data_IF_196606409468
#
_entry.id   IF_196606409468
#
_cell.length_a   1.000
_cell.length_b   1.000
_cell.length_c   1.000
_cell.angle_alpha   90.00
_cell.angle_beta   90.00
_cell.angle_gamma   90.00
#
_symmetry.space_group_name_H-M   'P 1'
#
loop_
_entity.id
_entity.type
_entity.pdbx_description
1 polymer ?
#
# COMPACT_ATOMS: atom_id res chain seq x y z
N UNK A 1 -12.86 -28.87 -12.63
CA UNK A 1 -12.57 -28.01 -13.12
C UNK A 1 -12.13 -26.97 -12.68
N UNK A 2 -10.85 -26.72 -12.07
CA UNK A 2 -10.63 -25.82 -10.25
C UNK A 2 -10.18 -24.65 -11.25
N UNK A 3 -10.93 -23.84 -11.85
CA UNK A 3 -10.38 -22.28 -11.85
C UNK A 3 -9.97 -22.27 -10.54
N UNK A 4 -8.47 -21.95 -10.56
CA UNK A 4 -7.64 -21.10 -9.57
C UNK A 4 -8.34 -19.32 -10.22
N UNK A 5 -9.14 -18.79 -9.92
CA UNK A 5 -9.18 -17.05 -9.96
C UNK A 5 -7.83 -17.07 -9.63
N UNK A 6 -6.78 -16.17 -10.60
CA UNK A 6 -6.12 -15.32 -10.17
C UNK A 6 -6.40 -14.14 -9.59
N UNK A 7 -6.86 -14.50 -8.04
CA UNK A 7 -6.92 -12.99 -7.03
C UNK A 7 -5.94 -11.66 -7.49
N UNK A 8 -7.10 -10.88 -8.27
CA UNK A 8 -6.19 -9.61 -8.50
C UNK A 8 -5.82 -8.91 -7.28
N UNK A 9 -4.70 -8.64 -7.56
CA UNK A 9 -3.40 -8.07 -6.31
C UNK A 9 -4.63 -6.48 -6.06
N UNK A 10 -4.86 -6.60 -4.66
CA UNK A 10 -5.32 -5.88 -4.36
C UNK A 10 -5.27 -4.78 -2.74
N UNK A 11 -4.36 -3.68 -3.36
CA UNK A 11 -3.44 -2.90 -1.69
C UNK A 11 -4.26 -2.72 -0.98
N UNK A 12 -5.51 -2.60 -0.89
CA UNK A 12 -6.83 -1.88 0.06
C UNK A 12 -6.50 -3.08 0.89
N UNK A 13 -6.28 -5.10 0.60
CA UNK A 13 -6.25 -6.19 1.58
C UNK A 13 -5.31 -6.06 2.65
N UNK A 14 -4.32 -4.63 2.33
CA UNK A 14 -3.11 -5.26 3.12
C UNK A 14 -2.71 -3.87 4.08
N UNK A 15 -1.97 -3.75 5.12
CA UNK A 15 -1.77 -2.89 6.04
C UNK A 15 -0.62 -2.04 5.54
N UNK A 16 -0.69 -0.59 5.79
CA UNK A 16 0.14 0.57 5.09
C UNK A 16 2.00 -0.18 5.13
N UNK A 17 2.11 -1.10 6.71
CA UNK A 17 3.53 -1.10 7.13
C UNK A 17 3.77 -3.08 5.66
N UNK A 18 2.75 -3.56 5.42
CA UNK A 18 3.15 -4.56 4.59
C UNK A 18 3.00 -4.30 3.55
N UNK A 19 1.94 -3.18 2.94
CA UNK A 19 2.32 -2.26 1.43
C UNK A 19 3.92 -1.81 1.13
N UNK A 20 4.25 -1.12 2.37
CA UNK A 20 5.88 -0.70 2.67
C UNK A 20 6.95 -1.70 2.04
N UNK A 21 6.55 -3.09 2.64
CA UNK A 21 7.71 -3.85 2.89
C UNK A 21 7.68 -4.47 1.48
N UNK A 22 6.54 -4.38 0.83
CA UNK A 22 6.96 -5.00 -0.53
C UNK A 22 7.26 -3.88 -1.34
N UNK A 23 7.45 -2.65 -1.68
CA UNK A 23 7.85 -2.08 -2.16
C UNK A 23 9.19 -2.11 -1.75
N UNK A 24 9.79 -2.11 -0.65
CA UNK A 24 11.26 -2.47 -0.14
C UNK A 24 11.72 -3.53 -0.98
N UNK A 25 11.17 -4.90 -0.60
CA UNK A 25 11.72 -6.20 -0.86
C UNK A 25 11.35 -6.13 -2.46
N UNK A 26 10.75 -6.00 -3.50
CA UNK A 26 10.67 -6.04 -4.36
C UNK A 26 11.99 -5.19 -5.18
N UNK A 27 12.79 -3.80 -4.23
CA UNK A 27 13.84 -3.10 -4.96
C UNK A 27 14.81 -3.76 -4.37
N UNK A 28 14.77 -4.64 -3.28
CA UNK A 28 16.61 -5.45 -2.64
C UNK A 28 16.35 -6.72 -3.38
N UNK A 29 15.60 -7.26 -3.96
CA UNK A 29 15.59 -8.70 -4.64
C UNK A 29 15.96 -8.69 -6.11
N UNK A 30 15.80 -7.73 -6.46
CA UNK A 30 16.15 -7.38 -8.09
C UNK A 30 15.14 -8.35 -8.83
N UNK A 31 14.39 -9.13 -8.45
CA UNK A 31 13.67 -9.68 -8.77
C UNK A 31 12.14 -9.43 -8.74
N UNK A 32 11.04 -8.75 -9.46
CA UNK A 32 10.17 -7.88 -8.76
C UNK A 32 8.81 -9.26 -8.79
N UNK A 33 8.60 -9.37 -7.36
CA UNK A 33 7.33 -10.15 -7.11
C UNK A 33 6.20 -9.57 -7.28
N UNK A 34 6.06 -8.39 -7.66
CA UNK A 34 4.85 -7.52 -7.81
C UNK A 34 4.66 -7.19 -9.65
N UNK A 35 4.16 -7.47 -10.24
CA UNK A 35 3.99 -6.96 -11.49
C UNK A 35 4.21 -5.25 -11.75
N UNK A 36 4.18 -4.26 -12.54
CA UNK A 36 4.38 -2.80 -12.78
C UNK A 36 3.03 -2.49 -12.13
N UNK A 37 1.54 -3.00 -12.81
CA UNK A 37 0.40 -2.55 -12.45
C UNK A 37 -0.12 -2.81 -10.93
N UNK A 38 0.21 -3.90 -9.78
CA UNK A 38 0.52 -4.26 -8.59
C UNK A 38 0.96 -3.03 -7.87
N UNK A 39 2.58 -2.70 -8.44
CA UNK A 39 3.40 -1.81 -7.75
C UNK A 39 2.80 -0.26 -7.65
N UNK A 40 1.96 -0.13 -9.03
CA UNK A 40 1.02 1.27 -9.11
C UNK A 40 0.20 1.28 -8.15
N UNK A 41 -0.86 -0.19 -7.85
CA UNK A 41 -1.73 0.01 -6.93
C UNK A 41 -0.99 -0.08 -5.72
N UNK A 42 0.20 -0.33 -5.17
CA UNK A 42 0.39 -0.56 -4.13
C UNK A 42 0.61 1.38 -3.28
N UNK A 43 1.95 2.29 -4.48
CA UNK A 43 1.73 3.11 -3.94
C UNK A 43 0.71 4.38 -4.48
N UNK A 44 -0.11 4.27 -4.98
CA UNK A 44 -1.41 4.85 -5.36
C UNK A 44 -1.85 4.57 -3.82
N UNK A 45 -2.25 3.54 -3.16
CA UNK A 45 -2.84 3.40 -2.03
C UNK A 45 -2.24 3.82 -0.40
N UNK A 46 -1.11 3.83 -0.87
CA UNK A 46 0.03 4.73 -0.12
C UNK A 46 0.13 6.06 0.54
N UNK A 47 -0.13 6.75 -1.16
CA UNK A 47 -0.06 7.72 -1.19
C UNK A 47 -2.06 8.58 -0.67
N UNK A 48 -2.88 7.93 -1.39
CA UNK A 48 -4.23 8.03 -1.01
C UNK A 48 -4.30 7.98 1.05
N UNK A 49 -3.96 6.88 1.84
CA UNK A 49 -3.57 7.15 3.24
C UNK A 49 -2.74 8.00 3.54
N UNK A 50 -1.97 8.43 3.42
CA UNK A 50 -1.13 9.93 3.59
C UNK A 50 -1.89 10.88 3.36
N UNK A 51 -2.98 11.01 2.58
CA UNK A 51 -3.89 11.99 1.86
C UNK A 51 -4.69 12.20 3.19
N UNK A 52 -5.71 11.00 3.67
CA UNK A 52 -6.52 10.67 4.52
C UNK A 52 -5.60 10.89 5.46
N UNK A 53 -5.15 10.90 6.23
CA UNK A 53 -3.96 10.70 7.22
C UNK A 53 -4.08 12.48 7.45
N UNK A 54 -3.42 13.39 6.47
CA UNK A 54 -3.63 14.25 6.35
C UNK A 54 -4.34 15.45 6.83
N UNK A 55 -5.63 14.74 5.32
CA UNK A 55 -6.84 15.81 6.14
C UNK A 55 -7.76 15.44 7.31
N UNK A 56 -7.52 14.48 7.98
CA UNK A 56 -7.42 14.41 9.24
C UNK A 56 -7.30 14.93 10.61
N UNK A 57 -5.59 15.09 10.38
CA UNK A 57 -5.36 15.88 10.97
C UNK A 57 -5.36 17.13 11.25
N UNK A 58 -5.32 18.26 9.28
CA UNK A 58 -6.06 19.12 9.67
C UNK A 58 -7.26 19.51 9.55
N UNK A 59 -8.22 18.89 9.82
CA UNK A 59 -9.60 18.68 10.52
C UNK A 59 -9.37 18.74 11.95
N UNK A 60 -8.43 18.76 12.53
CA UNK A 60 -8.12 18.35 14.16
C UNK A 60 -9.31 17.31 14.52
N UNK A 61 -8.69 16.34 13.80
CA UNK A 61 -9.38 14.98 13.91
C UNK A 61 -8.22 13.72 14.58
N UNK A 62 -6.97 14.30 14.15
CA UNK A 62 -6.12 12.98 14.21
C UNK A 62 -4.98 14.09 15.29
N UNK A 63 -4.76 13.71 16.77
CA UNK A 63 -3.72 14.71 17.30
C UNK A 63 -1.94 14.62 16.80
N UNK A 64 -1.93 15.14 17.19
CA UNK A 64 -0.59 15.42 16.55
C UNK A 64 0.36 14.25 17.50
N UNK A 65 1.14 13.60 16.72
CA UNK A 65 1.71 12.70 17.86
C UNK A 65 2.65 13.54 18.36
N UNK A 66 2.76 13.13 19.82
CA UNK A 66 3.40 13.14 20.58
C UNK A 66 4.97 12.83 20.25
N UNK A 67 5.57 13.77 20.14
CA UNK A 67 7.37 13.90 20.18
C UNK A 67 7.74 12.88 21.05
#
# INVERSE_FOLDING_TARGET
MTQKKHEQFNAGDFSSRKLMELVVSDRDNGRSTLDQDALDAVVSELASRRHYLRELRDRGLLAPRAS
#
